data_IF_679372798872
#
_entry.id   IF_679372798872
#
_cell.length_a   1.000
_cell.length_b   1.000
_cell.length_c   1.000
_cell.angle_alpha   90.00
_cell.angle_beta   90.00
_cell.angle_gamma   90.00
#
_symmetry.space_group_name_H-M   'P 1'
#
loop_
_entity.id
_entity.type
_entity.pdbx_description
1 polymer ?
#
# COMPACT_ATOMS: atom_id res chain seq x y z
N UNK A 1 4.35 13.25 -11.28
CA UNK A 1 3.89 11.83 -12.24
C UNK A 1 5.26 11.42 -11.62
N UNK A 2 4.29 9.70 -11.03
CA UNK A 2 5.83 8.34 -10.51
C UNK A 2 5.83 7.68 -12.37
N UNK A 3 7.67 8.34 -12.10
CA UNK A 3 8.26 7.67 -12.91
C UNK A 3 7.59 6.09 -13.81
N UNK A 4 7.51 5.23 -12.90
CA UNK A 4 6.59 3.87 -13.42
C UNK A 4 5.21 3.76 -13.88
N UNK A 5 4.59 4.99 -13.65
CA UNK A 5 3.57 4.94 -14.57
C UNK A 5 3.60 6.35 -15.74
N UNK A 6 4.35 6.50 -16.24
CA UNK A 6 4.99 7.51 -17.26
C UNK A 6 5.28 6.16 -17.86
N UNK A 7 6.36 5.01 -17.68
CA UNK A 7 7.07 4.22 -18.49
C UNK A 7 5.62 3.22 -18.62
N UNK A 8 4.84 2.87 -17.97
CA UNK A 8 3.35 1.94 -18.68
C UNK A 8 2.54 2.18 -19.19
N UNK A 9 2.14 3.64 -19.33
CA UNK A 9 1.55 4.60 -20.29
C UNK A 9 1.96 4.28 -21.47
N UNK A 10 3.66 4.74 -21.56
CA UNK A 10 4.35 5.00 -22.78
C UNK A 10 4.65 3.68 -23.59
N UNK A 11 4.12 2.49 -22.92
CA UNK A 11 4.77 1.19 -23.63
C UNK A 11 3.24 0.48 -24.07
N UNK A 12 2.15 1.15 -23.14
CA UNK A 12 0.69 0.61 -24.00
C UNK A 12 0.36 1.21 -25.35
N UNK A 13 0.65 0.22 -26.43
CA UNK A 13 -0.23 0.27 -27.67
C UNK A 13 -1.17 1.08 -27.88
N UNK A 14 -2.26 1.02 -27.16
CA UNK A 14 -3.65 1.79 -26.76
C UNK A 14 -3.18 3.24 -27.14
N UNK A 15 -1.73 4.15 -26.08
CA UNK A 15 -1.65 4.94 -26.03
C UNK A 15 -0.25 5.72 -27.08
N UNK A 16 -0.94 7.09 -27.58
CA UNK A 16 0.60 7.44 -28.24
C UNK A 16 1.28 8.22 -27.33
N UNK A 17 2.91 8.09 -27.54
CA UNK A 17 3.46 9.01 -26.64
C UNK A 17 3.58 10.58 -26.64
N UNK A 18 2.63 11.05 -27.71
CA UNK A 18 2.19 12.06 -28.04
C UNK A 18 1.00 12.66 -26.60
N UNK A 19 0.65 11.88 -26.59
CA UNK A 19 -0.88 12.17 -25.27
C UNK A 19 -0.19 12.16 -24.36
N UNK A 20 0.71 10.68 -23.96
CA UNK A 20 1.57 10.97 -22.35
C UNK A 20 2.30 12.27 -22.14
N UNK A 21 3.09 12.47 -23.14
CA UNK A 21 3.50 13.84 -23.27
C UNK A 21 2.84 15.11 -22.70
N UNK A 22 1.43 15.09 -24.05
CA UNK A 22 0.62 16.14 -23.05
C UNK A 22 0.17 15.84 -21.48
N UNK A 23 -0.17 15.00 -21.37
CA UNK A 23 -0.84 14.50 -20.13
C UNK A 23 -0.01 15.09 -18.95
N UNK A 24 1.52 15.09 -18.98
CA UNK A 24 3.03 15.43 -17.86
C UNK A 24 2.95 16.58 -18.67
N UNK A 25 2.74 17.30 -19.19
CA UNK A 25 3.28 18.62 -19.76
C UNK A 25 4.68 18.58 -20.31
N UNK A 26 5.08 18.09 -21.00
CA UNK A 26 6.14 17.72 -21.72
C UNK A 26 5.92 17.72 -23.07
N UNK A 27 6.61 18.44 -24.54
CA UNK A 27 6.51 18.50 -25.68
C UNK A 27 7.00 17.41 -26.12
N UNK A 28 6.09 16.93 -27.13
CA UNK A 28 6.27 15.66 -28.17
C UNK A 28 7.82 15.92 -28.49
N UNK A 29 8.63 14.24 -28.43
CA UNK A 29 10.02 14.30 -29.29
C UNK A 29 11.01 14.90 -28.30
N UNK A 30 10.64 15.29 -27.11
CA UNK A 30 11.40 15.63 -26.23
C UNK A 30 12.60 14.70 -25.83
N UNK A 31 13.90 14.90 -25.44
CA UNK A 31 14.66 13.61 -24.70
C UNK A 31 13.95 13.27 -24.06
N UNK A 32 13.11 13.78 -22.76
CA UNK A 32 12.38 13.51 -21.46
C UNK A 32 11.30 12.22 -21.98
N UNK A 33 10.74 12.56 -23.10
CA UNK A 33 9.97 11.30 -23.48
C UNK A 33 10.37 10.16 -24.26
N UNK A 34 11.71 10.32 -24.93
CA UNK A 34 12.64 9.21 -25.16
C UNK A 34 12.79 8.29 -24.21
N UNK A 35 13.37 8.79 -23.16
CA UNK A 35 13.84 7.95 -22.22
C UNK A 35 12.79 6.93 -21.71
N UNK A 36 11.11 7.04 -22.07
CA UNK A 36 10.32 5.86 -21.69
C UNK A 36 9.88 5.47 -23.20
N UNK A 37 10.01 5.82 -24.32
CA UNK A 37 9.62 5.67 -25.70
C UNK A 37 10.38 3.92 -25.75
N UNK A 38 11.35 3.35 -25.54
CA UNK A 38 11.73 2.50 -25.84
C UNK A 38 11.39 0.99 -25.28
N UNK A 39 10.78 0.25 -26.72
CA UNK A 39 10.03 -0.61 -26.80
C UNK A 39 11.01 -2.11 -27.06
N UNK A 40 11.17 -3.01 -26.32
CA UNK A 40 11.86 -4.10 -26.25
C UNK A 40 11.22 -4.78 -27.74
N UNK A 41 11.77 -6.08 -28.42
CA UNK A 41 10.90 -6.95 -29.38
C UNK A 41 10.13 -7.65 -28.83
N UNK A 42 10.09 -7.83 -27.31
CA UNK A 42 9.25 -8.56 -26.86
C UNK A 42 8.05 -7.31 -26.58
N UNK A 43 7.86 -6.52 -26.23
CA UNK A 43 6.81 -5.11 -25.96
C UNK A 43 6.42 -5.38 -27.57
N UNK A 44 7.50 -5.31 -28.93
CA UNK A 44 6.61 -5.05 -30.42
C UNK A 44 6.17 -6.23 -30.79
N UNK A 45 6.18 -7.74 -30.52
CA UNK A 45 4.93 -8.55 -30.78
C UNK A 45 3.67 -8.49 -29.82
N UNK A 46 4.07 -8.48 -28.42
CA UNK A 46 2.98 -8.71 -27.68
C UNK A 46 2.05 -8.31 -28.15
N UNK A 47 2.53 -6.69 -28.58
CA UNK A 47 1.27 -5.52 -28.92
C UNK A 47 0.37 -5.94 -30.07
N UNK A 48 1.38 -6.40 -31.31
CA UNK A 48 0.93 -7.03 -32.68
C UNK A 48 0.09 -8.33 -32.31
N UNK A 49 0.38 -9.05 -31.56
CA UNK A 49 -0.43 -10.13 -30.86
C UNK A 49 -1.70 -9.72 -30.47
N UNK A 50 -1.77 -8.94 -29.43
CA UNK A 50 -3.04 -8.63 -28.94
C UNK A 50 -4.05 -7.80 -30.08
N UNK A 51 -3.14 -6.80 -30.76
CA UNK A 51 -3.53 -6.07 -32.42
C UNK A 51 -4.44 -7.11 -33.20
N UNK A 52 -3.85 -8.58 -33.41
CA UNK A 52 -4.60 -9.40 -34.35
C UNK A 52 -5.09 -10.57 -33.98
N UNK A 53 -5.60 -10.12 -32.80
CA UNK A 53 -6.03 -11.44 -31.90
C UNK A 53 -5.54 -12.77 -32.11
N UNK A 54 -4.32 -12.49 -32.21
CA UNK A 54 -3.52 -14.45 -32.15
C UNK A 54 -3.14 -13.91 -30.69
N UNK A 55 -3.43 -14.95 -29.84
CA UNK A 55 -3.82 -15.80 -28.61
C UNK A 55 -1.97 -15.19 -27.86
N UNK A 56 -1.66 -13.85 -27.55
CA UNK A 56 -0.83 -13.62 -27.14
C UNK A 56 -0.57 -14.21 -25.49
N UNK A 57 -0.54 -15.97 -25.18
CA UNK A 57 -0.22 -16.78 -24.12
C UNK A 57 -0.42 -15.99 -22.62
N UNK A 58 -0.91 -16.30 -21.61
CA UNK A 58 -1.52 -15.69 -20.81
C UNK A 58 -0.75 -14.44 -20.31
N UNK A 59 -0.70 -13.82 -20.75
CA UNK A 59 0.27 -12.39 -20.25
C UNK A 59 -0.39 -12.18 -18.81
N UNK A 60 0.11 -11.89 -17.67
CA UNK A 60 -0.05 -11.64 -16.72
C UNK A 60 -0.52 -10.00 -16.84
N UNK A 61 -1.58 -9.93 -17.34
CA UNK A 61 -1.94 -8.10 -17.02
C UNK A 61 -2.45 -7.52 -15.79
N UNK A 62 -0.88 -7.34 -15.48
CA UNK A 62 -1.10 -6.42 -14.37
C UNK A 62 -2.47 -5.61 -14.32
N UNK A 63 -3.43 -6.20 -12.82
CA UNK A 63 -4.66 -5.63 -13.19
C UNK A 63 -4.52 -4.19 -12.91
N UNK A 64 -5.18 -3.18 -13.97
CA UNK A 64 -5.10 -2.01 -13.70
C UNK A 64 -5.68 -1.58 -12.39
N UNK A 65 -4.77 -0.44 -12.09
CA UNK A 65 -4.37 -0.58 -10.36
C UNK A 65 -5.64 0.74 -10.67
N UNK A 66 -6.41 0.55 -10.79
CA UNK A 66 -7.67 1.35 -11.27
C UNK A 66 -8.37 1.65 -9.66
N UNK A 67 -8.36 2.91 -9.63
CA UNK A 67 -8.75 3.40 -8.14
C UNK A 67 -10.41 2.69 -7.88
N UNK A 68 -10.45 2.06 -6.72
CA UNK A 68 -12.28 1.86 -5.63
C UNK A 68 -12.78 2.71 -5.32
N UNK A 69 -14.22 2.75 -5.99
CA UNK A 69 -15.29 3.49 -5.38
C UNK A 69 -16.10 2.64 -4.50
N UNK A 70 -16.09 3.09 -3.14
CA UNK A 70 -16.96 3.07 -2.17
C UNK A 70 -18.28 2.76 -2.32
N UNK A 71 -18.81 1.64 -2.20
CA UNK A 71 -19.78 1.95 -2.44
C UNK A 71 -21.20 2.17 -1.34
N UNK A 72 -20.93 2.80 -0.59
CA UNK A 72 -20.93 3.51 0.77
C UNK A 72 -21.71 4.79 1.13
N UNK A 73 -20.42 5.37 0.58
CA UNK A 73 -20.02 7.21 0.57
C UNK A 73 -19.39 7.55 -0.90
N UNK A 74 -19.31 6.68 -1.67
CA UNK A 74 -18.90 6.75 -2.86
C UNK A 74 -17.55 7.75 -3.49
N UNK A 75 -16.54 7.69 -2.61
CA UNK A 75 -15.24 7.89 -2.34
C UNK A 75 -14.48 7.12 -3.21
N UNK A 76 -13.37 7.76 -3.95
CA UNK A 76 -12.87 7.44 -4.85
C UNK A 76 -11.38 6.93 -3.70
N UNK A 77 -10.94 5.79 -4.05
CA UNK A 77 -9.96 5.40 -2.99
C UNK A 77 -8.67 4.62 -3.86
N UNK A 78 -7.64 4.43 -3.51
CA UNK A 78 -6.49 3.85 -3.92
C UNK A 78 -6.47 2.23 -4.63
N UNK A 79 -5.92 2.25 -5.62
CA UNK A 79 -6.35 0.57 -6.02
C UNK A 79 -6.10 -0.13 -4.57
N UNK A 80 -4.90 0.02 -3.87
CA UNK A 80 -4.64 -0.91 -3.06
C UNK A 80 -5.00 -0.99 -1.48
N UNK A 81 -6.38 0.07 -1.27
CA UNK A 81 -6.91 0.50 -0.02
C UNK A 81 -7.46 -0.49 0.20
N UNK A 82 -8.04 -1.06 1.40
CA UNK A 82 -8.99 -2.07 2.21
C UNK A 82 -9.72 -1.32 2.70
N UNK A 83 -9.25 -0.39 3.12
CA UNK A 83 -10.64 0.36 3.96
C UNK A 83 -11.08 1.81 3.18
N UNK A 84 -11.84 2.23 3.21
CA UNK A 84 -12.71 3.77 3.33
C UNK A 84 -12.13 4.66 3.60
N UNK A 85 -11.03 5.30 3.08
CA UNK A 85 -10.78 7.03 3.56
C UNK A 85 -11.57 7.64 4.21
N UNK A 86 -12.67 8.30 3.60
CA UNK A 86 -13.67 8.93 4.50
C UNK A 86 -14.50 7.97 5.39
N UNK A 87 -15.32 7.33 5.10
CA UNK A 87 -16.52 6.47 5.90
C UNK A 87 -15.55 5.40 6.51
N UNK A 88 -14.63 4.35 6.68
CA UNK A 88 -14.02 3.14 6.91
C UNK A 88 -14.67 1.83 6.65
N UNK A 89 -15.44 2.08 5.67
CA UNK A 89 -16.06 1.09 5.50
C UNK A 89 -15.29 0.37 4.60
N UNK A 90 -15.32 -1.06 4.67
CA UNK A 90 -14.55 -2.44 3.52
C UNK A 90 -14.61 -1.76 2.36
N UNK A 91 -13.75 -2.23 1.65
CA UNK A 91 -13.79 -1.95 -0.06
C UNK A 91 -13.69 -3.10 -0.96
N UNK A 92 -13.77 -4.16 -0.02
CA UNK A 92 -13.52 -6.02 -0.83
C UNK A 92 -14.31 -6.81 0.67
N UNK A 93 -14.71 -7.95 -0.63
CA UNK A 93 -15.29 -9.07 0.43
C UNK A 93 -14.57 -9.37 1.38
N UNK A 94 -13.19 -10.20 1.13
CA UNK A 94 -11.65 -10.23 2.18
C UNK A 94 -12.08 -9.22 3.70
N UNK A 95 -11.64 -7.70 3.08
CA UNK A 95 -12.04 -6.97 4.30
C UNK A 95 -13.28 -6.80 4.64
N UNK A 96 -14.24 -7.50 4.26
CA UNK A 96 -15.78 -6.94 5.21
C UNK A 96 -15.45 -8.74 6.22
N UNK A 97 -14.93 -9.57 5.37
CA UNK A 97 -14.59 -10.80 6.33
C UNK A 97 -13.73 -10.66 7.62
N UNK A 98 -12.63 -10.21 7.41
CA UNK A 98 -11.57 -9.73 8.33
C UNK A 98 -12.39 -8.81 9.56
N UNK A 99 -13.47 -7.76 8.91
CA UNK A 99 -13.86 -6.47 10.16
C UNK A 99 -14.94 -7.68 10.89
N UNK A 100 -15.93 -8.68 10.17
CA UNK A 100 -16.22 -9.39 10.79
C UNK A 100 -16.14 -10.22 11.92
N UNK A 101 -14.73 -10.84 11.03
CA UNK A 101 -13.96 -11.68 12.19
C UNK A 101 -13.38 -10.67 13.36
N UNK A 102 -13.08 -9.46 13.19
CA UNK A 102 -12.55 -9.31 14.45
C UNK A 102 -13.54 -8.48 15.38
N UNK A 103 -14.66 -7.74 14.79
CA UNK A 103 -15.61 -7.96 16.01
C UNK A 103 -16.92 -9.35 16.44
N UNK A 104 -15.98 -11.02 16.13
CA UNK A 104 -16.90 -11.79 16.65
C UNK A 104 -15.60 -12.01 17.60
N UNK A 105 -14.66 -12.08 17.28
CA UNK A 105 -12.67 -12.17 18.45
C UNK A 105 -13.43 -11.02 19.33
N UNK A 106 -13.60 -9.79 19.47
CA UNK A 106 -13.42 -8.75 20.18
C UNK A 106 -15.01 -9.21 21.08
N UNK A 107 -15.92 -9.80 20.28
CA UNK A 107 -16.77 -9.71 21.62
C UNK A 107 -17.06 -11.19 22.05
N UNK A 108 -16.06 -12.36 21.73
CA UNK A 108 -15.67 -13.28 22.69
C UNK A 108 -14.82 -12.72 23.59
N UNK A 109 -13.75 -11.69 23.25
CA UNK A 109 -12.79 -11.28 24.21
C UNK A 109 -13.42 -10.49 25.49
N UNK A 110 -14.43 -9.90 25.07
CA UNK A 110 -14.90 -9.15 26.05
C UNK A 110 -15.56 -10.01 26.82
N UNK A 111 -16.51 -11.10 26.66
CA UNK A 111 -17.23 -12.47 27.83
C UNK A 111 -16.06 -12.86 28.32
N UNK A 112 -14.45 -12.93 28.10
CA UNK A 112 -13.28 -13.96 28.45
C UNK A 112 -13.12 -12.62 29.60
N UNK A 113 -13.34 -11.46 29.76
CA UNK A 113 -12.47 -10.71 30.44
C UNK A 113 -13.68 -9.65 31.59
N UNK A 114 -14.84 -10.73 31.80
CA UNK A 114 -16.04 -10.64 32.38
C UNK A 114 -16.36 -11.48 33.48
N UNK A 115 -15.45 -12.35 32.99
CA UNK A 115 -14.95 -13.54 34.32
C UNK A 115 -14.41 -12.81 35.64
N UNK A 116 -14.78 -12.96 36.93
CA UNK A 116 -14.13 -12.01 37.96
C UNK A 116 -12.70 -12.85 37.59
N UNK A 117 -12.51 -14.45 37.83
CA UNK A 117 -11.26 -14.96 37.90
C UNK A 117 -10.24 -14.73 36.73
N UNK A 118 -10.47 -14.14 35.88
CA UNK A 118 -9.64 -13.68 34.46
C UNK A 118 -9.46 -12.69 34.96
N UNK A 119 -9.87 -11.42 35.75
CA UNK A 119 -9.87 -10.24 35.79
C UNK A 119 -8.43 -10.41 37.23
N UNK A 120 -9.31 -10.92 38.08
CA UNK A 120 -8.52 -11.16 38.87
C UNK A 120 -6.27 -11.99 39.08
N UNK A 121 -6.53 -12.94 37.96
CA UNK A 121 -5.67 -13.44 37.36
C UNK A 121 -4.80 -12.49 36.82
N UNK A 122 -5.57 -11.42 35.72
CA UNK A 122 -4.65 -10.16 35.01
C UNK A 122 -4.17 -9.64 36.17
N UNK A 123 -5.12 -9.19 37.23
CA UNK A 123 -4.41 -7.82 38.15
C UNK A 123 -3.42 -8.32 38.89
N UNK A 124 -3.10 -9.89 39.31
CA UNK A 124 -1.90 -10.69 39.25
C UNK A 124 -0.58 -10.03 39.28
N UNK A 125 -1.13 -10.72 37.79
CA UNK A 125 0.39 -10.95 35.93
C UNK A 125 0.92 -9.27 36.35
N UNK A 126 -0.18 -8.18 36.10
CA UNK A 126 0.16 -6.93 36.00
C UNK A 126 1.16 -6.45 37.28
N UNK A 127 0.51 -6.84 38.59
CA UNK A 127 1.52 -6.48 40.16
C UNK A 127 2.31 -6.64 39.53
N UNK A 128 2.79 -8.43 39.01
CA UNK A 128 3.87 -8.88 39.62
C UNK A 128 5.07 -8.48 38.90
N UNK A 129 4.64 -7.75 37.27
CA UNK A 129 5.39 -6.98 36.13
C UNK A 129 6.05 -5.85 36.90
N UNK A 130 5.25 -4.85 38.00
CA UNK A 130 5.84 -3.46 38.40
C UNK A 130 6.73 -4.00 39.25
N UNK A 131 7.54 -5.23 39.78
CA UNK A 131 8.25 -5.93 41.19
C UNK A 131 9.48 -5.36 40.17
N UNK A 132 9.93 -5.57 39.07
CA UNK A 132 11.36 -5.96 38.40
C UNK A 132 11.57 -4.67 38.16
N UNK A 133 12.23 -3.91 39.16
CA UNK A 133 13.07 -2.51 39.07
C UNK A 133 14.06 -2.54 37.55
N UNK A 134 13.51 -1.70 36.74
CA UNK A 134 14.63 -1.38 35.45
C UNK A 134 15.68 -1.45 36.16
N UNK A 135 16.99 -2.21 35.31
CA UNK A 135 18.24 -2.45 35.65
C UNK A 135 18.85 -0.79 35.33
N UNK A 136 19.15 0.13 36.35
CA UNK A 136 20.09 1.19 36.60
C UNK A 136 20.93 1.11 35.57
N UNK A 137 20.41 2.47 34.96
CA UNK A 137 21.42 3.40 34.28
C UNK A 137 22.37 4.45 34.81
N UNK A 138 23.29 3.98 35.72
CA UNK A 138 24.73 4.65 35.84
C UNK A 138 25.06 4.63 34.33
N UNK A 139 25.74 6.15 34.14
CA UNK A 139 26.54 6.82 34.24
C UNK A 139 26.49 8.62 33.59
N UNK A 140 26.83 9.21 34.17
CA UNK A 140 26.43 10.57 33.56
C UNK A 140 27.64 10.84 32.49
N UNK A 141 27.63 11.22 31.31
CA UNK A 141 28.56 11.32 30.01
C UNK A 141 29.20 13.28 30.03
N UNK A 142 30.55 12.71 30.49
CA UNK A 142 31.71 13.74 30.65
C UNK A 142 31.61 14.62 29.39
N UNK A 143 31.32 15.84 29.56
CA UNK A 143 31.57 16.71 28.12
C UNK A 143 32.96 17.29 28.97
N UNK A 144 33.76 16.82 27.73
CA UNK A 144 34.98 17.42 26.98
C UNK A 144 34.58 18.45 26.44
N UNK A 145 35.22 19.18 27.00
CA UNK A 145 35.41 20.30 26.34
C UNK A 145 37.51 20.29 25.97
N UNK A 146 37.62 20.50 24.87
CA UNK A 146 38.73 21.07 24.40
C UNK A 146 38.73 21.92 23.85
N UNK A 147 39.21 23.26 24.09
CA UNK A 147 38.85 24.71 23.37
C UNK A 147 40.75 24.71 22.70
N UNK A 148 40.61 24.70 21.11
CA UNK A 148 42.06 25.75 21.06
C UNK A 148 43.32 24.29 20.34
N UNK A 149 42.95 25.17 19.33
CA UNK A 149 44.99 25.36 18.65
C UNK A 149 44.11 25.96 17.11
#
# INVERSE_FOLDING_TARGET
FRHSAITRLVKDPQIAPAIVGHMVGWVPGTRRLRTYSHLSGRDVREALDRRFGIAAGEATVEEPRSPRMCARCETTNAADAVFCRACGGPLSLAATEQLAQARSDAKALRRILQRPEVVEFLARMMATERKEPAPHAGTPSRSKSRARA
#
